data_IF_137815072127
#
_entry.id   IF_137815072127
#
_cell.length_a   1.000
_cell.length_b   1.000
_cell.length_c   1.000
_cell.angle_alpha   90.00
_cell.angle_beta   90.00
_cell.angle_gamma   90.00
#
_symmetry.space_group_name_H-M   'P 1'
#
loop_
_entity.id
_entity.type
_entity.pdbx_description
1 polymer ?
#
# COMPACT_ATOMS: atom_id res chain seq x y z
N UNK A 1 -23.16 5.93 1.09
CA UNK A 1 -22.18 6.85 0.66
C UNK A 1 -20.71 5.97 1.14
N UNK A 2 -19.58 5.79 0.07
CA UNK A 2 -18.58 5.48 0.28
C UNK A 2 -17.69 6.51 1.13
N UNK A 3 -16.45 6.33 1.80
CA UNK A 3 -15.81 7.41 2.67
C UNK A 3 -14.52 7.11 1.91
N UNK A 4 -13.51 8.44 1.62
CA UNK A 4 -12.16 8.56 1.60
C UNK A 4 -11.34 8.78 2.80
N UNK A 5 -10.68 7.91 3.19
CA UNK A 5 -9.94 7.37 4.16
C UNK A 5 -8.29 7.82 3.98
N UNK A 6 -8.00 9.33 4.33
CA UNK A 6 -6.08 8.67 4.64
C UNK A 6 -5.90 8.14 5.69
N UNK A 7 -5.02 7.66 5.38
CA UNK A 7 -4.01 6.36 6.42
C UNK A 7 -2.84 5.90 5.82
N UNK A 8 -1.77 6.76 6.80
CA UNK A 8 -0.62 6.94 6.25
C UNK A 8 0.38 7.16 7.90
N UNK A 9 1.42 6.70 7.82
CA UNK A 9 2.70 6.73 8.43
C UNK A 9 2.75 8.43 8.78
N UNK A 10 3.67 9.05 9.38
CA UNK A 10 4.19 10.26 9.34
C UNK A 10 4.77 10.52 10.87
N UNK A 11 6.17 11.14 9.94
CA UNK A 11 7.20 11.40 11.26
C UNK A 11 6.37 12.45 11.76
N UNK A 12 7.24 13.21 13.31
CA UNK A 12 7.00 14.14 14.13
C UNK A 12 6.89 15.14 13.46
N UNK A 13 8.09 15.46 12.76
CA UNK A 13 8.08 16.79 11.76
C UNK A 13 7.11 16.94 10.44
N UNK A 14 6.82 16.20 10.45
CA UNK A 14 5.70 15.85 8.99
C UNK A 14 5.90 15.05 7.71
N UNK A 15 6.94 14.53 7.95
CA UNK A 15 7.25 13.59 6.34
C UNK A 15 6.73 12.45 6.68
N UNK A 16 5.90 11.53 5.09
CA UNK A 16 6.10 10.60 5.19
C UNK A 16 7.01 8.97 4.55
N UNK A 17 8.31 9.52 3.65
CA UNK A 17 9.01 9.05 3.29
C UNK A 17 10.58 10.02 3.85
N UNK A 18 11.71 9.13 3.72
CA UNK A 18 12.89 9.53 3.54
C UNK A 18 13.64 9.85 2.56
N UNK A 19 14.40 10.20 2.33
CA UNK A 19 15.66 10.48 1.07
C UNK A 19 16.90 9.84 1.69
N UNK A 20 16.93 9.09 2.28
CA UNK A 20 17.99 8.39 2.82
C UNK A 20 18.85 7.10 2.39
N UNK A 21 17.84 6.29 1.53
CA UNK A 21 17.47 5.14 1.44
C UNK A 21 17.01 5.04 -0.64
N UNK A 22 16.93 6.30 -0.95
CA UNK A 22 16.63 6.89 -2.19
C UNK A 22 15.29 7.68 -1.96
N UNK A 23 14.75 7.58 -3.37
CA UNK A 23 13.53 8.61 -3.35
C UNK A 23 11.92 8.54 -2.49
N UNK A 24 11.76 7.25 -2.01
CA UNK A 24 10.37 7.20 -1.25
C UNK A 24 11.17 6.20 0.17
N UNK A 25 11.80 6.21 0.58
CA UNK A 25 12.07 5.45 1.69
C UNK A 25 11.24 5.27 2.72
N UNK A 26 11.17 3.76 3.22
CA UNK A 26 10.43 3.69 4.50
C UNK A 26 10.96 3.16 5.71
N UNK A 27 12.26 3.11 5.04
CA UNK A 27 13.08 2.02 6.88
C UNK A 27 13.17 2.98 8.12
N UNK A 28 12.47 4.33 8.44
CA UNK A 28 12.12 4.66 9.64
C UNK A 28 10.99 4.12 10.29
N UNK A 29 10.07 3.52 9.47
CA UNK A 29 8.84 2.88 9.90
C UNK A 29 9.06 2.00 10.92
N UNK A 30 8.74 2.35 12.38
CA UNK A 30 8.32 0.91 13.08
C UNK A 30 6.97 0.93 13.54
N UNK A 31 7.02 -0.65 13.66
CA UNK A 31 5.34 -1.27 13.95
C UNK A 31 5.50 -1.95 14.82
N UNK A 32 5.01 -1.87 15.94
CA UNK A 32 4.61 -2.72 17.22
C UNK A 32 3.76 -3.99 16.68
N UNK A 33 3.64 -4.78 17.36
CA UNK A 33 2.26 -5.88 17.20
C UNK A 33 1.12 -5.19 17.04
N UNK A 34 0.78 -4.64 17.81
CA UNK A 34 -0.73 -3.71 18.17
C UNK A 34 -1.13 -2.83 17.77
N UNK A 35 0.40 -1.78 16.94
CA UNK A 35 0.09 -1.15 15.90
C UNK A 35 0.15 -1.88 14.50
N UNK A 36 0.55 -3.15 14.36
CA UNK A 36 0.03 -3.77 13.12
C UNK A 36 -1.92 -4.45 13.09
N UNK A 37 -2.14 -4.97 13.94
CA UNK A 37 -3.18 -5.19 14.70
C UNK A 37 -4.32 -4.11 14.25
N UNK A 38 -4.01 -3.02 14.64
CA UNK A 38 -5.02 -1.75 14.47
C UNK A 38 -5.22 -1.06 12.81
N UNK A 39 -3.38 -1.14 12.02
CA UNK A 39 -3.63 -1.13 10.69
C UNK A 39 -4.52 -2.32 10.27
N UNK A 40 -4.32 -3.38 9.92
CA UNK A 40 -4.91 -4.37 9.80
C UNK A 40 -6.93 -4.57 9.88
N UNK A 41 -7.03 -4.15 11.15
CA UNK A 41 -8.58 -3.98 11.53
C UNK A 41 -8.73 -2.43 10.59
N UNK A 42 -8.36 -1.70 10.35
CA UNK A 42 -8.91 -0.48 9.29
C UNK A 42 -8.65 -1.20 8.23
N UNK A 43 -7.81 -1.62 7.92
CA UNK A 43 -7.55 -2.06 6.07
C UNK A 43 -8.80 -3.30 6.23
N UNK A 44 -8.61 -3.95 6.43
CA UNK A 44 -10.02 -5.16 6.85
C UNK A 44 -11.29 -4.58 6.15
N UNK A 45 -11.89 -3.15 6.89
CA UNK A 45 -12.98 -2.56 6.24
C UNK A 45 -13.07 -1.79 5.25
N UNK A 46 -11.84 -2.08 3.87
CA UNK A 46 -11.74 -1.79 2.96
C UNK A 46 -11.49 -2.18 1.59
N UNK A 47 -12.37 -2.29 0.35
CA UNK A 47 -12.50 -2.36 -0.71
C UNK A 47 -11.59 -1.79 -1.59
N UNK A 48 -10.86 -0.82 -1.47
CA UNK A 48 -10.39 0.03 -2.67
C UNK A 48 -9.19 0.90 -2.17
N UNK A 49 -8.29 0.86 -2.85
CA UNK A 49 -6.80 1.00 -2.54
C UNK A 49 -6.56 2.57 -3.55
N UNK A 50 -6.24 3.55 -3.25
CA UNK A 50 -5.85 4.75 -3.86
C UNK A 50 -4.93 5.33 -4.07
N UNK A 51 -4.24 5.58 -5.01
CA UNK A 51 -2.52 5.32 -5.27
C UNK A 51 -2.20 6.50 -6.01
N UNK A 52 -1.08 6.90 -6.04
CA UNK A 52 -0.15 7.83 -6.91
C UNK A 52 0.71 6.19 -7.83
N UNK A 53 1.49 6.84 -9.37
CA UNK A 53 2.05 5.52 -9.83
C UNK A 53 3.20 5.44 -8.83
N UNK A 54 4.04 5.65 -7.85
CA UNK A 54 5.64 5.65 -7.41
C UNK A 54 5.00 4.80 -6.21
N UNK A 55 3.88 4.82 -5.38
CA UNK A 55 3.37 3.96 -4.09
C UNK A 55 2.89 2.78 -4.82
N UNK A 56 2.04 3.05 -6.06
CA UNK A 56 1.66 1.89 -6.69
C UNK A 56 2.65 0.64 -7.00
N UNK A 57 3.79 1.41 -7.82
CA UNK A 57 5.05 0.45 -8.00
C UNK A 57 5.19 -0.33 -6.94
N UNK A 58 5.75 0.50 -5.79
CA UNK A 58 6.40 -0.25 -4.68
C UNK A 58 5.18 -1.09 -3.91
N UNK A 59 4.13 -0.78 -3.73
CA UNK A 59 2.86 -1.95 -3.31
C UNK A 59 3.07 -3.09 -4.31
N UNK A 60 3.01 -3.09 -5.60
CA UNK A 60 2.89 -3.95 -6.36
C UNK A 60 4.20 -4.91 -6.43
N UNK A 61 5.43 -4.34 -6.27
CA UNK A 61 6.57 -5.02 -6.21
C UNK A 61 6.76 -5.83 -4.85
N UNK A 62 6.01 -5.69 -4.06
CA UNK A 62 5.89 -6.53 -2.63
C UNK A 62 5.23 -7.37 -2.19
N UNK A 63 3.61 -6.58 -2.00
CA UNK A 63 2.52 -7.05 -1.92
C UNK A 63 2.06 -8.52 -2.48
N UNK A 64 2.30 -8.72 -3.86
CA UNK A 64 1.54 -9.91 -4.29
C UNK A 64 2.39 -10.92 -4.41
N UNK A 65 3.55 -11.25 -3.49
CA UNK A 65 4.18 -11.97 -3.14
C UNK A 65 4.57 -12.27 -1.94
N UNK A 66 4.42 -11.38 -1.00
CA UNK A 66 4.97 -10.92 0.26
C UNK A 66 4.50 -12.45 1.20
N UNK A 67 3.47 -12.78 0.78
CA UNK A 67 3.06 -14.15 1.54
C UNK A 67 3.80 -15.63 1.16
N UNK A 68 4.44 -15.26 -0.03
CA UNK A 68 4.98 -17.16 -0.60
C UNK A 68 6.31 -16.71 -0.13
N UNK A 69 6.69 -15.85 0.75
CA UNK A 69 8.49 -15.96 1.48
C UNK A 69 8.36 -16.98 2.64
N UNK A 70 9.10 -17.81 2.97
CA UNK A 70 9.19 -18.66 4.36
C UNK A 70 9.26 -18.30 5.23
N UNK A 71 9.30 -17.14 5.75
CA UNK A 71 9.27 -16.51 6.91
C UNK A 71 7.95 -15.86 6.90
N UNK A 72 7.14 -15.73 5.86
CA UNK A 72 6.28 -14.44 5.73
C UNK A 72 4.97 -14.23 7.34
N UNK A 73 5.24 -12.93 8.24
CA UNK A 73 4.55 -13.22 9.08
C UNK A 73 2.79 -13.50 8.82
N UNK A 74 2.36 -13.73 10.05
CA UNK A 74 0.58 -13.63 10.11
C UNK A 74 0.37 -12.08 9.47
N UNK A 75 0.84 -11.06 9.44
CA UNK A 75 0.68 -9.62 8.92
C UNK A 75 0.92 -9.87 7.77
N UNK A 76 1.86 -10.35 6.87
CA UNK A 76 2.29 -10.42 5.69
C UNK A 76 0.94 -11.39 4.81
N UNK A 77 0.57 -12.74 5.33
CA UNK A 77 -0.42 -13.05 5.00
C UNK A 77 -1.83 -12.68 4.68
N UNK A 78 -2.38 -11.51 6.01
CA UNK A 78 -3.36 -11.10 6.01
C UNK A 78 -3.49 -9.91 5.27
N UNK A 79 -2.64 -9.09 5.28
CA UNK A 79 -2.74 -7.99 4.16
C UNK A 79 -2.12 -8.37 2.81
N UNK A 80 -1.36 -9.45 2.38
CA UNK A 80 -1.26 -9.79 1.14
C UNK A 80 -2.55 -10.44 0.62
N UNK A 81 -3.75 -11.04 1.36
CA UNK A 81 -5.23 -11.09 1.12
C UNK A 81 -5.66 -9.83 0.56
N UNK A 82 -5.78 -9.18 1.63
CA UNK A 82 -6.40 -8.00 1.00
C UNK A 82 -6.23 -7.24 -0.10
N UNK A 83 -4.61 -7.05 -0.37
CA UNK A 83 -4.16 -6.76 -1.68
C UNK A 83 -4.07 -7.42 -3.02
N UNK A 84 -4.71 -8.60 -2.93
CA UNK A 84 -4.61 -9.50 -3.78
C UNK A 84 -5.96 -9.08 -4.19
N UNK A 85 -7.30 -9.18 -3.42
CA UNK A 85 -8.50 -8.86 -3.24
C UNK A 85 -8.63 -7.41 -3.99
N UNK A 86 -7.94 -6.40 -3.24
CA UNK A 86 -8.94 -4.96 -3.52
C UNK A 86 -8.92 -4.42 -5.04
N UNK A 87 -9.79 -3.98 -5.17
CA UNK A 87 -9.86 -2.60 -6.24
C UNK A 87 -8.54 -1.94 -6.30
N UNK A 88 -7.64 -1.88 -7.13
CA UNK A 88 -6.68 -0.29 -7.05
C UNK A 88 -7.10 0.57 -8.66
N UNK A 89 -7.52 1.58 -7.75
CA UNK A 89 -7.01 2.80 -8.55
C UNK A 89 -6.06 3.51 -8.46
N UNK A 90 -5.14 3.93 -9.70
CA UNK A 90 -4.19 4.48 -9.62
C UNK A 90 -4.14 5.74 -10.59
N UNK A 91 -4.03 6.58 -10.02
CA UNK A 91 -3.62 8.05 -10.51
C UNK A 91 -2.83 8.74 -10.91
N UNK A 92 -2.32 8.88 -12.40
CA UNK A 92 -1.32 8.37 -13.05
C UNK A 92 -1.31 8.73 -14.63
N UNK A 93 -0.30 9.81 -14.90
CA UNK A 93 -0.31 10.40 -16.50
C UNK A 93 0.62 9.60 -17.42
N UNK A 94 1.95 8.55 -16.53
CA UNK A 94 2.54 8.07 -16.98
C UNK A 94 2.82 6.45 -16.82
N UNK A 95 2.01 5.71 -15.58
CA UNK A 95 1.82 4.52 -15.98
C UNK A 95 0.95 4.37 -17.03
N UNK A 96 1.16 3.33 -17.97
CA UNK A 96 0.72 2.90 -19.17
C UNK A 96 0.14 1.87 -19.06
N UNK A 97 0.47 0.81 -18.29
CA UNK A 97 0.27 -0.46 -18.27
C UNK A 97 -0.07 -1.12 -16.48
N UNK A 98 -1.18 -2.04 -16.57
CA UNK A 98 -1.40 -2.26 -15.43
C UNK A 98 -0.78 -3.75 -14.73
N UNK A 99 -0.23 -4.25 -13.81
CA UNK A 99 0.32 -5.84 -13.37
C UNK A 99 -0.51 -6.16 -12.88
N UNK A 100 -1.33 -5.75 -12.68
CA UNK A 100 -2.45 -6.47 -11.56
C UNK A 100 -4.08 -6.33 -12.42
N UNK A 101 -4.69 -7.55 -12.57
CA UNK A 101 -6.17 -7.22 -13.30
C UNK A 101 -6.98 -6.54 -12.73
N UNK A 102 -7.15 -6.58 -11.20
CA UNK A 102 -7.73 -5.67 -10.74
C UNK A 102 -7.46 -4.13 -10.27
N UNK A 103 -6.83 -3.65 -11.39
CA UNK A 103 -6.33 -2.24 -11.03
C UNK A 103 -6.79 -1.47 -12.31
N UNK A 104 -7.30 0.24 -12.26
CA UNK A 104 -7.64 0.78 -13.41
C UNK A 104 -7.05 2.30 -12.34
N UNK A 105 -6.34 2.47 -14.16
CA UNK A 105 -5.46 3.72 -14.20
C UNK A 105 -6.39 4.95 -14.61
N UNK A 106 -6.42 5.97 -14.03
CA UNK A 106 -7.27 7.20 -14.47
C UNK A 106 -5.85 7.97 -14.83
N UNK A 107 -5.89 8.65 -15.95
CA UNK A 107 -5.10 9.38 -16.76
C UNK A 107 -4.92 10.73 -16.72
N UNK A 108 -6.79 10.86 -17.06
CA UNK A 108 -7.30 12.20 -17.74
C UNK A 108 -8.39 12.47 -16.53
N UNK A 109 -8.75 13.74 -16.58
CA UNK A 109 -9.93 14.24 -16.22
C UNK A 109 -10.96 14.32 -17.18
#
# INVERSE_FOLDING_TARGET
MRKIVSFVHVSLDGFVASTAEGPAGLAWISISPDLFEYVEQRIQQTDTALYGRTTYQMMESYWPTAADKPDASPHDHAHSRWYKSAHKVVLSKTLLEKNHPNTQIISSN
#
